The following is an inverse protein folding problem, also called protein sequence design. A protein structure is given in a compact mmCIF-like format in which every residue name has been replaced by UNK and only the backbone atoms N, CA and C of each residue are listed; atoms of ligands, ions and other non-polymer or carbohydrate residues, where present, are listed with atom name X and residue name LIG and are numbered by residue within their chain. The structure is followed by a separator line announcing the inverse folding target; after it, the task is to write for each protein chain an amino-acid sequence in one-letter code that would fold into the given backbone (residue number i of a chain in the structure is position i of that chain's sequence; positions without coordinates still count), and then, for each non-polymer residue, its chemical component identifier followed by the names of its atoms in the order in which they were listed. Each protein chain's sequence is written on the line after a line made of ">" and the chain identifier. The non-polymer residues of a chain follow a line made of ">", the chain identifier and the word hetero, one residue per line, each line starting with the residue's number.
data_IF_568451624626
#
_entry.id   IF_568451624626
#
_cell.length_a   1.000
_cell.length_b   1.000
_cell.length_c   1.000
_cell.angle_alpha   90.00
_cell.angle_beta   90.00
_cell.angle_gamma   90.00
#
_symmetry.space_group_name_H-M   'P 1'
#
loop_
_entity.id
_entity.type
_entity.pdbx_description
1 polymer ?
#
# COMPACT_ATOMS: atom_id res chain seq x y z
N UNK A 1 7.79 1.99 -13.18
CA UNK A 1 8.01 2.84 -12.13
C UNK A 1 8.47 1.63 -11.26
N UNK A 2 9.47 1.09 -10.06
CA UNK A 2 9.15 -0.05 -9.38
C UNK A 2 8.19 0.11 -8.18
N UNK A 3 7.54 1.00 -8.07
CA UNK A 3 6.08 1.30 -7.68
C UNK A 3 5.24 0.98 -8.18
N UNK A 4 4.93 0.91 -9.22
CA UNK A 4 3.89 0.56 -9.88
C UNK A 4 3.75 -1.17 -9.94
N UNK A 5 4.60 -1.63 -9.99
CA UNK A 5 4.94 -3.00 -10.06
C UNK A 5 4.08 -4.04 -8.45
N UNK A 6 4.26 -3.10 -7.33
CA UNK A 6 3.34 -3.23 -6.21
C UNK A 6 2.30 -3.05 -6.19
N UNK A 7 1.03 -2.65 -7.50
CA UNK A 7 0.09 -2.34 -7.58
C UNK A 7 -0.43 -3.66 -8.15
N UNK A 8 -1.94 -3.56 -7.27
CA UNK A 8 -2.55 -4.88 -7.97
C UNK A 8 -4.07 -3.84 -8.04
N UNK A 9 -4.73 -3.89 -9.36
CA UNK A 9 -6.08 -2.92 -9.43
C UNK A 9 -6.14 -1.29 -9.18
N UNK A 10 -4.58 -1.19 -9.29
CA UNK A 10 -4.76 0.41 -8.85
C UNK A 10 -4.55 0.38 -7.13
N UNK A 11 -4.23 -0.33 -6.92
CA UNK A 11 -4.12 -0.22 -5.19
C UNK A 11 -2.78 -0.82 -4.47
N UNK A 12 -2.47 -0.32 -3.50
CA UNK A 12 -1.31 -1.47 -2.82
C UNK A 12 -1.41 -2.27 -2.17
N UNK A 13 -0.79 -3.24 -2.32
CA UNK A 13 -1.18 -4.35 -1.42
C UNK A 13 -0.31 -4.93 -0.17
N UNK A 14 -0.56 -4.92 0.73
CA UNK A 14 0.13 -5.16 2.05
C UNK A 14 1.09 -6.50 1.87
N UNK A 15 2.20 -6.63 2.31
CA UNK A 15 3.02 -8.07 1.91
C UNK A 15 3.68 -8.04 2.99
N UNK A 16 3.93 -7.71 3.53
CA UNK A 16 4.99 -7.64 4.91
C UNK A 16 4.33 -6.36 5.96
N UNK A 17 3.36 -6.99 6.53
CA UNK A 17 2.38 -5.65 7.72
C UNK A 17 3.47 -5.76 9.12
N UNK A 18 3.76 -4.97 9.42
CA UNK A 18 4.30 -4.91 10.81
C UNK A 18 3.52 -5.90 12.34
N UNK A 19 4.20 -6.90 13.03
CA UNK A 19 3.39 -7.39 13.92
C UNK A 19 2.50 -6.95 14.32
N UNK A 20 2.49 -5.89 14.89
CA UNK A 20 1.50 -5.30 15.74
C UNK A 20 0.37 -4.42 14.44
N UNK A 21 0.56 -4.10 13.31
CA UNK A 21 0.13 -3.67 12.14
C UNK A 21 -0.99 -5.12 11.97
N UNK A 22 -0.26 -5.95 12.13
CA UNK A 22 -0.91 -6.73 11.36
C UNK A 22 -2.29 -7.03 11.80
N UNK A 23 -2.48 -7.14 12.78
CA UNK A 23 -3.57 -7.32 14.15
C UNK A 23 -4.66 -6.94 13.98
N UNK A 24 -4.38 -5.58 13.21
CA UNK A 24 -5.26 -4.51 12.68
C UNK A 24 -6.21 -4.93 11.97
N UNK A 25 -7.60 -4.30 11.70
CA UNK A 25 -8.46 -4.34 10.58
C UNK A 25 -8.22 -4.00 8.81
N UNK A 26 -7.64 -3.03 9.07
CA UNK A 26 -7.14 -2.23 8.03
C UNK A 26 -5.81 -2.23 6.66
N UNK A 27 -4.90 -3.39 7.72
CA UNK A 27 -3.60 -3.79 7.75
C UNK A 27 -3.33 -4.71 7.46
N UNK A 28 -3.82 -5.87 6.49
CA UNK A 28 -3.93 -6.75 6.34
C UNK A 28 -2.89 -7.82 5.39
N UNK A 29 -2.08 -8.64 6.19
CA UNK A 29 -0.98 -9.33 4.52
C UNK A 29 -1.97 -9.55 3.95
N UNK A 30 -1.64 -9.16 2.24
CA UNK A 30 -2.66 -10.09 1.02
C UNK A 30 -4.10 -8.67 0.87
N UNK A 31 -4.35 -8.12 1.58
CA UNK A 31 -5.52 -7.61 1.33
C UNK A 31 -4.98 -5.99 0.90
N UNK A 32 -5.47 -5.22 -0.24
CA UNK A 32 -5.11 -3.86 -0.40
C UNK A 32 -5.67 -2.74 0.40
N UNK A 33 -5.14 -1.98 0.57
CA UNK A 33 -4.67 -1.12 1.56
C UNK A 33 -4.89 0.83 0.87
N UNK A 34 -5.91 1.41 1.49
CA UNK A 34 -6.54 2.59 0.95
C UNK A 34 -5.42 3.78 1.41
N UNK A 35 -5.05 3.19 2.99
CA UNK A 35 -4.38 4.37 3.19
C UNK A 35 -3.12 4.22 2.93
N UNK A 36 -2.61 3.11 2.29
CA UNK A 36 -1.49 3.11 1.29
C UNK A 36 -1.08 3.16 0.23
N UNK A 37 -2.82 3.42 -0.54
CA UNK A 37 -2.60 3.82 -1.91
C UNK A 37 -2.70 5.23 -2.04
N UNK A 38 -3.30 5.68 -1.41
CA UNK A 38 -3.47 7.22 -0.48
C UNK A 38 -1.34 8.00 -0.72
N UNK A 39 -0.70 7.33 0.22
CA UNK A 39 0.16 7.31 0.48
C UNK A 39 1.23 7.24 -0.88
N UNK A 40 0.47 6.37 -1.30
CA UNK A 40 1.76 6.23 -3.41
C UNK A 40 1.33 7.20 -3.75
N UNK A 41 -0.24 7.99 -3.68
CA UNK A 41 -0.32 8.65 -5.28
C UNK A 41 0.64 10.18 -4.81
N UNK A 42 0.37 10.72 -3.16
CA UNK A 42 1.10 11.50 -2.65
C UNK A 42 2.79 11.26 -3.15
N UNK A 43 3.38 10.48 -2.96
CA UNK A 43 4.95 10.11 -3.17
C UNK A 43 4.69 10.52 -5.22
N UNK A 44 3.82 9.77 -5.61
CA UNK A 44 4.28 10.24 -7.07
C UNK A 44 4.14 11.78 -7.30
N UNK A 45 3.02 12.37 -6.75
CA UNK A 45 2.79 13.66 -6.75
C UNK A 45 3.92 14.40 -6.76
N UNK A 46 4.95 13.90 -5.58
CA UNK A 46 6.24 14.71 -5.07
C UNK A 46 7.15 14.66 -6.18
N UNK A 47 7.40 13.70 -6.87
CA UNK A 47 8.03 13.28 -7.97
C UNK A 47 7.89 13.90 -8.98
N UNK A 48 6.82 14.26 -9.17
CA UNK A 48 6.17 15.41 -11.08
C UNK A 48 6.80 16.99 -10.71
#
# INVERSE_FOLDING_TARGET
>A
SVLQSKLRNGQIVVERPHAKLAKLSFCRKGEPSELATEKYEDILNNLC
#
